data_IF_205058910956
#
_entry.id   IF_205058910956
#
_cell.length_a   1.000
_cell.length_b   1.000
_cell.length_c   1.000
_cell.angle_alpha   90.00
_cell.angle_beta   90.00
_cell.angle_gamma   90.00
#
_symmetry.space_group_name_H-M   'P 1'
#
loop_
_entity.id
_entity.type
_entity.pdbx_description
1 polymer ?
#
# COMPACT_ATOMS: atom_id res chain seq x y z
N UNK A 1 -5.62 -31.24 -4.31
CA UNK A 1 -6.56 -30.64 -3.23
C UNK A 1 -5.71 -28.86 -4.18
N UNK A 2 -6.61 -28.51 -3.88
CA UNK A 2 -6.70 -27.11 -4.51
C UNK A 2 -6.75 -25.92 -3.47
N UNK A 3 -5.15 -25.51 -3.07
CA UNK A 3 -4.95 -24.88 -2.33
C UNK A 3 -5.82 -23.14 -2.44
N UNK A 4 -5.49 -22.79 -1.33
CA UNK A 4 -6.71 -21.88 -0.75
C UNK A 4 -6.76 -21.31 0.22
N UNK A 5 -7.11 -19.84 0.91
CA UNK A 5 -7.70 -19.64 2.15
C UNK A 5 -8.91 -19.53 2.36
N UNK A 6 -9.39 -19.82 3.32
CA UNK A 6 -10.61 -19.52 3.72
C UNK A 6 -11.41 -18.60 5.04
N UNK A 7 -11.74 -17.47 5.02
CA UNK A 7 -11.62 -16.82 5.70
C UNK A 7 -13.33 -16.75 6.54
N UNK A 8 -13.44 -16.60 7.54
CA UNK A 8 -14.66 -16.67 8.38
C UNK A 8 -15.46 -15.79 9.32
N UNK A 9 -16.50 -14.84 9.29
CA UNK A 9 -16.53 -14.07 9.93
C UNK A 9 -17.37 -14.10 11.21
N UNK A 10 -17.11 -14.21 12.65
CA UNK A 10 -17.88 -14.34 13.56
C UNK A 10 -17.74 -13.24 14.65
N UNK A 11 -18.76 -12.85 15.11
CA UNK A 11 -20.36 -13.38 15.10
C UNK A 11 -20.57 -13.16 13.91
N UNK A 12 -21.99 -13.45 13.36
CA UNK A 12 -22.36 -12.77 11.52
C UNK A 12 -23.00 -11.38 12.38
N UNK A 13 -22.62 -10.57 11.52
CA UNK A 13 -22.22 -9.05 11.63
C UNK A 13 -23.16 -8.48 10.33
N UNK A 14 -24.28 -7.72 10.48
CA UNK A 14 -24.95 -7.27 9.84
C UNK A 14 -24.71 -5.66 9.29
N UNK A 15 -24.18 -5.26 8.45
CA UNK A 15 -23.77 -3.64 8.38
C UNK A 15 -24.84 -2.97 7.60
N UNK A 16 -25.36 -2.02 7.92
CA UNK A 16 -26.26 -0.59 7.74
C UNK A 16 -25.28 0.70 7.38
N UNK A 17 -25.65 1.41 6.30
CA UNK A 17 -24.82 2.48 6.07
C UNK A 17 -26.14 3.30 6.43
N UNK A 18 -26.17 4.25 7.31
CA UNK A 18 -26.89 5.44 7.53
C UNK A 18 -26.33 6.55 6.90
N UNK A 19 -27.14 8.00 7.01
CA UNK A 19 -26.68 8.69 6.34
C UNK A 19 -25.72 9.99 6.68
N UNK A 20 -25.49 9.56 8.67
CA UNK A 20 -24.61 10.51 9.36
C UNK A 20 -23.48 9.18 9.69
N UNK A 21 -23.90 8.20 10.51
CA UNK A 21 -23.19 7.25 10.56
C UNK A 21 -23.76 5.82 9.71
N UNK A 22 -22.30 4.90 9.83
CA UNK A 22 -22.26 3.50 9.61
C UNK A 22 -22.89 2.50 10.89
N UNK A 23 -22.96 1.58 10.66
CA UNK A 23 -24.17 0.76 11.82
C UNK A 23 -23.57 -0.41 11.50
N UNK A 24 -22.69 -1.57 12.55
CA UNK A 24 -22.89 -3.14 12.77
C UNK A 24 -23.99 -3.75 13.91
N UNK A 25 -24.63 -4.85 13.33
CA UNK A 25 -25.25 -5.17 14.14
C UNK A 25 -25.01 -6.66 14.67
N UNK A 26 -24.67 -7.00 15.51
CA UNK A 26 -24.84 -8.92 15.97
C UNK A 26 -25.56 -9.07 17.02
N UNK A 27 -26.42 -9.99 16.50
CA UNK A 27 -27.49 -10.55 17.68
C UNK A 27 -28.80 -9.53 18.12
N UNK A 28 -27.98 -9.15 19.72
CA UNK A 28 -28.52 -7.89 20.55
C UNK A 28 -27.56 -6.60 20.37
N UNK A 29 -26.51 -6.71 19.95
CA UNK A 29 -25.87 -5.29 20.17
C UNK A 29 -25.71 -4.16 18.66
N UNK A 30 -25.72 -2.94 18.45
CA UNK A 30 -25.74 -2.37 17.82
C UNK A 30 -24.27 -1.53 18.17
N UNK A 31 -23.28 -1.40 16.92
CA UNK A 31 -22.63 -0.54 17.19
C UNK A 31 -22.51 0.48 15.81
N UNK A 32 -22.33 1.44 16.58
CA UNK A 32 -21.90 2.70 15.59
C UNK A 32 -20.19 3.26 15.14
N UNK A 33 -20.23 3.39 13.93
CA UNK A 33 -18.74 3.29 13.70
C UNK A 33 -18.33 4.99 13.08
N UNK A 34 -17.64 5.00 13.66
CA UNK A 34 -16.99 6.51 13.25
C UNK A 34 -16.30 6.13 11.94
N UNK A 35 -17.00 7.35 11.15
CA UNK A 35 -16.14 7.94 9.49
C UNK A 35 -15.36 8.80 9.70
N UNK A 36 -14.35 8.44 8.90
CA UNK A 36 -14.03 8.16 7.71
C UNK A 36 -13.51 6.75 7.79
N UNK A 37 -13.08 5.83 8.80
CA UNK A 37 -12.17 5.45 8.77
C UNK A 37 -12.78 3.69 8.60
N UNK A 38 -14.23 3.26 8.34
CA UNK A 38 -14.95 2.17 8.47
C UNK A 38 -15.62 1.97 7.17
N UNK A 39 -16.04 3.51 6.68
CA UNK A 39 -16.48 3.12 5.63
C UNK A 39 -16.04 1.96 4.81
N UNK A 40 -14.71 2.18 4.11
CA UNK A 40 -13.43 0.79 3.23
C UNK A 40 -14.27 -0.38 3.70
N UNK A 41 -14.03 -0.72 5.18
CA UNK A 41 -14.32 -2.25 5.45
C UNK A 41 -15.63 -2.90 5.49
N UNK A 42 -16.63 -1.72 5.60
CA UNK A 42 -18.17 -2.74 5.46
C UNK A 42 -18.30 -2.84 4.29
N UNK A 43 -18.16 -2.71 3.34
CA UNK A 43 -18.04 -4.33 2.22
C UNK A 43 -17.43 -5.35 2.72
N UNK A 44 -16.70 -5.42 3.11
CA UNK A 44 -15.78 -6.62 3.34
C UNK A 44 -16.46 -7.30 4.93
N UNK A 45 -16.76 -6.72 5.94
CA UNK A 45 -17.87 -7.29 6.95
C UNK A 45 -19.08 -7.48 6.17
N UNK A 46 -19.71 -7.39 5.07
CA UNK A 46 -20.93 -7.28 4.53
C UNK A 46 -20.83 -8.39 3.77
N UNK A 47 -19.97 -8.69 3.20
CA UNK A 47 -19.53 -9.96 2.34
C UNK A 47 -19.47 -11.30 3.16
N UNK A 48 -18.44 -10.91 4.49
CA UNK A 48 -18.46 -11.57 5.34
C UNK A 48 -19.93 -12.46 6.46
N UNK A 49 -20.39 -11.64 6.61
CA UNK A 49 -21.73 -11.65 7.48
C UNK A 49 -22.15 -13.16 7.84
N UNK A 50 -21.88 -14.12 8.62
CA UNK A 50 -22.08 -15.26 9.18
C UNK A 50 -21.21 -15.92 7.83
N UNK A 51 -20.70 -15.79 6.35
CA UNK A 51 -20.52 -17.08 5.75
C UNK A 51 -18.73 -17.01 5.61
N UNK A 52 -18.33 -17.80 4.99
CA UNK A 52 -16.76 -18.53 4.89
C UNK A 52 -17.09 -18.18 3.43
N UNK A 53 -15.95 -16.81 3.17
CA UNK A 53 -14.95 -16.51 1.41
C UNK A 53 -13.97 -17.75 1.47
N UNK A 54 -13.95 -18.36 0.24
CA UNK A 54 -12.37 -19.48 -0.22
C UNK A 54 -11.92 -17.85 -1.16
N UNK A 55 -10.54 -18.23 -0.67
CA UNK A 55 -9.77 -17.36 -1.71
C UNK A 55 -8.96 -18.62 -2.54
N UNK A 56 -8.71 -18.64 -3.37
CA UNK A 56 -8.00 -19.22 -4.58
C UNK A 56 -6.08 -18.93 -4.20
N UNK A 57 -5.27 -19.40 -4.53
CA UNK A 57 -3.83 -19.27 -3.88
C UNK A 57 -3.58 -17.68 -4.55
N UNK A 58 -4.17 -17.23 -5.61
CA UNK A 58 -4.10 -15.91 -6.76
C UNK A 58 -5.00 -15.01 -5.76
N UNK A 59 -5.75 -15.23 -5.64
CA UNK A 59 -6.89 -13.97 -4.92
C UNK A 59 -6.38 -14.06 -3.11
N UNK A 60 -5.57 -15.03 -2.79
CA UNK A 60 -5.13 -15.15 -1.63
C UNK A 60 -4.11 -14.09 -1.23
N UNK A 61 -3.28 -14.45 -2.22
CA UNK A 61 -2.23 -12.88 -2.03
C UNK A 61 -2.74 -11.83 -2.59
N UNK A 62 -3.60 -11.25 -3.33
CA UNK A 62 -4.18 -10.30 -3.60
C UNK A 62 -5.31 -9.71 -2.19
N UNK A 63 -5.50 -10.85 -1.49
CA UNK A 63 -6.24 -10.29 -0.33
C UNK A 63 -5.83 -10.65 1.05
N UNK A 64 -4.18 -11.01 1.42
CA UNK A 64 -3.26 -10.78 2.57
C UNK A 64 -2.39 -9.26 2.21
N UNK A 65 -1.91 -8.84 0.59
CA UNK A 65 -1.47 -7.75 0.74
C UNK A 65 -2.46 -6.04 0.57
N UNK A 66 -3.92 -6.66 0.38
CA UNK A 66 -4.09 -5.18 0.07
C UNK A 66 -5.48 -5.47 0.92
N UNK A 67 -6.12 -6.22 1.30
CA UNK A 67 -7.15 -5.89 2.40
C UNK A 67 -7.07 -6.53 3.65
N UNK A 68 -6.22 -7.54 3.92
CA UNK A 68 -5.64 -8.21 5.23
C UNK A 68 -4.78 -7.25 6.06
N UNK A 69 -3.94 -6.27 5.66
CA UNK A 69 -3.76 -4.51 6.06
C UNK A 69 -4.28 -4.05 6.79
N UNK A 70 -5.27 -3.52 5.95
CA UNK A 70 -6.72 -2.54 6.11
C UNK A 70 -7.56 -2.93 7.48
N UNK A 71 -7.86 -4.39 7.54
CA UNK A 71 -8.63 -5.67 8.24
C UNK A 71 -8.01 -5.34 9.69
N UNK A 72 -6.63 -5.53 9.55
CA UNK A 72 -5.60 -5.91 10.73
C UNK A 72 -5.70 -5.08 12.05
N UNK A 73 -5.63 -4.09 11.22
CA UNK A 73 -5.98 -2.76 12.06
C UNK A 73 -6.83 -2.27 12.78
N UNK A 74 -7.58 -3.19 12.54
CA UNK A 74 -9.79 -2.41 13.14
C UNK A 74 -10.46 -3.85 13.67
N UNK A 75 -9.74 -5.05 13.23
CA UNK A 75 -10.18 -6.40 13.86
C UNK A 75 -9.44 -7.47 14.60
N UNK A 76 -9.70 -7.73 15.45
CA UNK A 76 -9.18 -8.81 16.03
C UNK A 76 -8.94 -10.21 15.14
N UNK A 77 -7.48 -10.12 14.44
CA UNK A 77 -7.60 -11.45 13.44
C UNK A 77 -7.17 -12.91 14.01
N UNK A 78 -7.97 -13.75 13.94
CA UNK A 78 -7.34 -15.13 14.82
C UNK A 78 -7.22 -15.62 13.54
N UNK A 79 -5.58 -16.80 13.56
CA UNK A 79 -5.53 -17.46 12.54
C UNK A 79 -4.79 -18.62 13.44
N UNK A 80 -5.61 -19.46 13.43
CA UNK A 80 -5.70 -20.62 14.56
C UNK A 80 -4.54 -21.77 13.54
N UNK A 81 -4.61 -21.51 12.76
CA UNK A 81 -3.44 -23.14 11.68
C UNK A 81 -2.13 -21.96 11.27
N UNK A 82 -1.48 -20.98 11.46
CA UNK A 82 -1.33 -20.41 11.14
C UNK A 82 -0.66 -19.75 9.95
N UNK A 83 -1.81 -19.90 8.94
CA UNK A 83 -1.70 -19.98 7.30
C UNK A 83 -1.36 -18.75 6.84
N UNK A 84 -1.55 -17.48 7.64
CA UNK A 84 -1.41 -15.94 7.61
C UNK A 84 0.38 -15.55 8.07
N UNK A 85 1.14 -16.17 8.81
CA UNK A 85 2.28 -16.12 9.11
C UNK A 85 3.30 -16.14 8.38
N UNK A 86 3.46 -17.07 7.09
CA UNK A 86 3.63 -17.15 5.98
C UNK A 86 3.43 -15.90 4.87
N UNK A 87 2.35 -15.73 5.50
CA UNK A 87 1.82 -14.46 4.11
C UNK A 87 1.72 -13.11 4.88
N UNK A 88 2.25 -12.88 6.04
CA UNK A 88 2.31 -11.30 6.63
C UNK A 88 3.56 -10.75 5.35
N UNK A 89 2.81 -9.68 4.93
CA UNK A 89 3.64 -9.04 4.17
C UNK A 89 4.87 -8.56 4.42
N UNK A 90 6.14 -8.80 4.25
CA UNK A 90 7.86 -8.08 4.81
C UNK A 90 7.15 -6.51 4.14
N UNK A 91 7.86 -6.19 5.71
CA UNK A 91 8.23 -4.26 5.03
C UNK A 91 9.32 -4.27 3.90
N UNK A 92 8.95 -3.45 3.10
CA UNK A 92 9.81 -3.60 2.20
C UNK A 92 11.20 -2.11 2.69
N UNK A 93 12.54 -2.54 1.94
CA UNK A 93 13.46 -1.42 2.08
C UNK A 93 12.81 -0.72 0.93
N UNK A 94 12.27 0.60 1.03
CA UNK A 94 12.26 1.54 0.25
C UNK A 94 13.65 2.36 -0.02
N UNK A 95 13.44 2.23 -1.71
CA UNK A 95 14.83 2.81 -2.04
C UNK A 95 14.29 4.19 -3.20
N UNK A 96 14.94 5.43 -3.05
CA UNK A 96 14.31 6.76 -3.67
C UNK A 96 15.43 6.67 -4.83
N UNK A 97 15.16 6.65 -6.10
CA UNK A 97 16.63 7.13 -6.89
C UNK A 97 15.72 8.62 -8.05
N UNK A 98 17.32 9.36 -7.50
CA UNK A 98 16.66 10.59 -8.23
C UNK A 98 17.87 11.21 -9.19
N UNK A 99 17.31 11.05 -10.24
CA UNK A 99 18.22 11.43 -11.49
C UNK A 99 18.09 12.81 -12.00
N UNK A 100 18.87 13.65 -12.70
CA UNK A 100 18.76 14.65 -13.60
C UNK A 100 19.17 14.53 -14.90
N UNK A 101 18.20 14.02 -15.80
CA UNK A 101 18.64 13.50 -17.85
C UNK A 101 19.23 14.89 -17.70
N UNK A 102 18.91 16.24 -17.41
CA UNK A 102 19.38 16.88 -18.25
C UNK A 102 19.26 18.48 -16.96
N UNK A 103 20.17 19.69 -17.60
CA UNK A 103 20.38 20.77 -16.67
C UNK A 103 19.14 21.13 -15.95
N UNK A 104 18.19 20.87 -16.50
CA UNK A 104 16.20 22.04 -16.13
C UNK A 104 15.75 20.92 -15.56
N UNK A 105 15.98 19.43 -15.68
CA UNK A 105 14.98 18.70 -15.21
C UNK A 105 15.45 17.03 -14.36
N UNK A 106 14.33 16.89 -13.23
CA UNK A 106 14.94 16.15 -12.14
C UNK A 106 13.93 15.02 -12.46
N UNK A 107 14.05 13.94 -12.48
CA UNK A 107 13.04 12.54 -12.30
C UNK A 107 13.73 11.69 -11.49
N UNK A 108 12.66 10.78 -10.35
CA UNK A 108 12.87 9.87 -9.42
C UNK A 108 11.96 8.83 -9.73
N UNK A 109 12.21 7.61 -8.92
CA UNK A 109 11.13 6.99 -8.48
C UNK A 109 11.46 6.29 -7.73
N UNK A 110 10.60 5.26 -7.14
CA UNK A 110 11.02 4.49 -6.27
C UNK A 110 11.05 3.16 -6.22
N UNK A 111 11.68 2.36 -5.48
CA UNK A 111 11.56 0.78 -5.87
C UNK A 111 11.87 0.20 -4.27
N UNK A 112 10.78 -1.01 -4.29
CA UNK A 112 10.84 -1.85 -3.04
C UNK A 112 11.69 -2.84 -3.15
N UNK A 113 12.59 -3.16 -2.41
CA UNK A 113 13.00 -4.07 -1.61
C UNK A 113 12.54 -5.19 -0.64
N UNK A 114 11.94 -6.77 -1.10
CA UNK A 114 11.38 -7.78 -0.35
C UNK A 114 12.21 -9.07 -0.34
N UNK A 115 13.21 -8.64 0.87
CA UNK A 115 14.27 -9.74 0.62
C UNK A 115 15.35 -9.70 -0.51
N UNK A 116 15.36 -10.83 -1.45
CA UNK A 116 16.13 -10.91 -2.36
C UNK A 116 14.83 -10.02 -3.47
N UNK A 117 14.01 -9.86 -3.41
CA UNK A 117 13.00 -9.87 -4.15
C UNK A 117 13.01 -8.12 -4.61
N UNK A 118 13.09 -7.70 -5.82
CA UNK A 118 13.16 -6.12 -5.87
C UNK A 118 12.07 -5.93 -7.10
N UNK A 119 11.31 -4.80 -6.68
CA UNK A 119 10.06 -4.03 -7.70
C UNK A 119 10.42 -3.00 -8.17
N UNK A 120 10.30 -2.41 -9.41
CA UNK A 120 10.25 -1.82 -10.18
C UNK A 120 9.90 -1.05 -10.58
N UNK A 121 9.36 0.55 -10.86
CA UNK A 121 8.78 0.72 -12.25
C UNK A 121 8.67 0.36 -13.25
N UNK A 122 10.23 -1.06 -13.70
CA UNK A 122 10.35 -0.83 -15.24
C UNK A 122 10.11 -2.53 -15.30
N UNK A 123 9.82 -3.35 -13.58
CA UNK A 123 9.37 -4.91 -14.18
C UNK A 123 8.48 -5.06 -13.12
N UNK A 124 7.52 -6.19 -13.77
CA UNK A 124 6.38 -6.76 -13.41
C UNK A 124 7.45 -7.41 -11.81
N UNK A 125 6.46 -7.47 -10.89
CA UNK A 125 6.01 -7.71 -9.40
C UNK A 125 6.26 -9.30 -9.59
N UNK A 126 7.48 -9.94 -9.09
CA UNK A 126 7.68 -11.25 -9.03
C UNK A 126 5.99 -11.98 -8.78
N UNK A 127 5.86 -13.19 -9.00
CA UNK A 127 4.60 -14.18 -8.72
C UNK A 127 4.13 -14.56 -7.43
N UNK A 128 3.42 -14.31 -6.81
CA UNK A 128 3.21 -14.62 -5.04
C UNK A 128 3.79 -13.85 -4.34
N UNK A 129 5.03 -13.11 -4.77
CA UNK A 129 5.39 -11.84 -3.94
C UNK A 129 3.95 -11.25 -3.12
N UNK A 130 4.44 -11.41 -1.20
CA UNK A 130 3.23 -10.77 -0.57
C UNK A 130 3.90 -9.27 -0.30
N UNK A 131 2.76 -8.17 -0.82
CA UNK A 131 3.95 -6.52 -1.23
C UNK A 131 3.20 -6.09 -0.06
N UNK A 132 3.87 -4.94 0.89
CA UNK A 132 3.29 -4.12 2.12
C UNK A 132 2.62 -2.84 0.81
N UNK A 133 1.36 -3.05 0.13
CA UNK A 133 0.89 -2.05 -0.44
C UNK A 133 0.87 -0.71 0.13
N UNK A 134 0.86 -0.46 1.44
CA UNK A 134 0.79 0.68 2.15
C UNK A 134 2.05 1.25 2.47
N UNK A 135 3.41 0.89 2.66
CA UNK A 135 4.42 1.31 2.57
C UNK A 135 5.03 1.92 1.15
N UNK A 136 4.12 0.70 0.29
CA UNK A 136 4.60 1.17 -1.19
C UNK A 136 3.81 2.44 -1.97
N UNK A 137 2.48 2.52 -0.96
CA UNK A 137 1.97 4.01 -1.51
C UNK A 137 2.21 5.06 -0.56
N UNK A 138 2.58 5.13 0.36
CA UNK A 138 3.25 6.14 1.48
C UNK A 138 4.56 6.62 0.71
N UNK A 139 5.46 5.81 0.37
CA UNK A 139 6.31 6.04 -0.58
C UNK A 139 6.34 6.90 -1.74
N UNK A 140 5.28 6.53 -2.92
CA UNK A 140 4.92 6.87 -3.69
C UNK A 140 4.24 8.49 -3.64
N UNK A 141 3.51 8.55 -2.25
CA UNK A 141 2.69 9.67 -2.04
C UNK A 141 4.07 10.72 -1.97
N UNK A 142 4.71 9.95 -0.92
CA UNK A 142 5.71 11.14 -0.70
C UNK A 142 6.88 12.00 -1.63
N UNK A 143 6.94 11.22 -2.94
CA UNK A 143 7.41 11.22 -3.99
C UNK A 143 6.47 12.37 -4.97
N UNK A 144 5.20 12.06 -5.05
CA UNK A 144 4.11 12.79 -5.61
C UNK A 144 3.99 14.29 -4.73
N UNK A 145 4.62 14.29 -3.22
CA UNK A 145 4.21 15.66 -2.70
C UNK A 145 5.25 16.61 -3.08
N UNK A 146 6.30 16.52 -3.90
CA UNK A 146 7.55 16.94 -4.68
C UNK A 146 7.05 17.23 -5.91
N UNK A 147 6.94 16.23 -6.76
CA UNK A 147 7.07 15.94 -8.11
C UNK A 147 5.91 15.20 -8.87
N UNK A 148 5.48 15.67 -9.95
CA UNK A 148 5.04 15.49 -10.54
C UNK A 148 4.57 13.91 -11.13
N UNK A 149 3.97 13.23 -11.25
CA UNK A 149 3.83 11.97 -12.01
C UNK A 149 3.52 11.62 -13.27
N UNK A 150 3.82 10.59 -13.71
CA UNK A 150 3.80 10.15 -15.43
C UNK A 150 4.82 11.01 -16.25
N UNK A 151 6.29 10.79 -15.82
CA UNK A 151 7.11 11.56 -16.78
C UNK A 151 7.77 10.60 -17.56
N UNK A 152 7.64 10.60 -19.08
CA UNK A 152 7.95 9.50 -20.12
C UNK A 152 6.53 8.74 -20.29
N UNK A 153 5.79 8.73 -19.80
CA UNK A 153 4.22 8.15 -20.08
C UNK A 153 4.22 6.81 -19.33
N UNK A 154 5.14 6.95 -17.98
CA UNK A 154 5.31 5.97 -16.85
C UNK A 154 4.87 6.49 -15.89
N UNK A 155 3.49 6.20 -15.11
CA UNK A 155 2.91 6.90 -13.80
C UNK A 155 3.52 6.66 -12.34
N UNK A 156 4.49 5.26 -12.36
CA UNK A 156 5.58 5.90 -11.81
C UNK A 156 6.84 6.22 -11.18
N UNK A 157 7.07 7.19 -12.83
CA UNK A 157 8.04 7.81 -12.55
C UNK A 157 7.65 9.49 -12.38
N UNK A 158 8.62 9.88 -11.59
CA UNK A 158 7.74 11.69 -10.98
C UNK A 158 8.78 12.24 -11.50
N UNK A 159 8.66 13.63 -11.94
CA UNK A 159 9.89 14.57 -12.18
C UNK A 159 9.24 16.10 -11.94
N UNK A 160 9.99 16.85 -12.51
CA UNK A 160 9.37 18.23 -12.90
C UNK A 160 11.13 19.20 -12.96
N UNK A 161 10.63 19.93 -13.82
CA UNK A 161 11.25 21.20 -14.18
C UNK A 161 11.18 22.57 -14.20
N UNK A 162 10.26 22.77 -13.30
CA UNK A 162 9.92 23.82 -11.73
C UNK A 162 10.79 24.24 -10.78
N UNK A 163 11.81 25.17 -11.67
CA UNK A 163 12.92 25.24 -10.78
C UNK A 163 12.31 26.42 -9.02
N UNK A 164 11.09 26.00 -8.88
CA UNK A 164 10.53 26.54 -7.21
C UNK A 164 10.34 25.42 -6.67
N UNK A 165 9.77 23.79 -7.35
CA UNK A 165 9.68 22.83 -7.02
C UNK A 165 11.06 21.74 -7.12
N UNK A 166 12.04 22.33 -7.58
CA UNK A 166 13.45 21.54 -7.64
C UNK A 166 14.12 21.99 -6.25
N UNK A 167 14.02 23.32 -6.05
CA UNK A 167 14.53 23.76 -4.78
C UNK A 167 13.72 23.22 -3.57
N UNK A 168 12.45 23.37 -3.58
CA UNK A 168 11.57 22.71 -2.28
C UNK A 168 11.74 21.45 -2.50
N UNK A 169 12.25 20.35 -3.10
CA UNK A 169 12.58 18.99 -3.29
C UNK A 169 14.33 18.66 -2.72
N UNK A 170 15.14 19.84 -2.92
CA UNK A 170 15.89 19.78 -2.42
C UNK A 170 16.37 19.95 -0.92
N UNK A 171 15.72 20.98 -0.66
CA UNK A 171 15.58 21.28 0.55
C UNK A 171 15.28 20.52 1.70
N UNK A 172 13.36 20.44 1.30
CA UNK A 172 12.48 19.62 2.07
C UNK A 172 12.44 18.54 1.54
N UNK A 173 12.54 18.03 0.28
CA UNK A 173 11.80 16.85 -0.08
C UNK A 173 13.00 15.47 0.20
N UNK A 174 14.69 15.84 0.09
CA UNK A 174 15.68 14.89 0.16
C UNK A 174 15.57 14.47 1.45
N UNK A 175 15.80 15.54 2.81
CA UNK A 175 15.60 15.07 3.98
C UNK A 175 13.81 14.27 4.62
N UNK A 176 13.00 14.31 3.74
CA UNK A 176 11.59 13.54 4.42
C UNK A 176 12.49 12.39 3.27
N UNK A 177 12.39 11.87 2.13
CA UNK A 177 12.94 10.68 1.45
C UNK A 177 13.64 10.15 2.55
N UNK A 178 14.78 10.45 2.59
CA UNK A 178 15.79 9.91 3.30
C UNK A 178 15.36 9.19 5.10
N UNK A 179 14.29 10.06 5.59
CA UNK A 179 13.44 9.55 6.78
C UNK A 179 12.54 8.23 6.35
N UNK A 180 11.94 8.42 5.12
CA UNK A 180 11.31 6.69 4.75
C UNK A 180 12.36 5.93 4.55
N UNK A 181 13.28 5.96 3.75
CA UNK A 181 14.25 5.22 2.89
C UNK A 181 15.51 5.56 2.69
N UNK A 182 15.86 4.78 1.77
CA UNK A 182 17.35 4.95 0.82
C UNK A 182 17.25 6.06 0.03
N UNK A 183 18.46 6.96 -0.06
CA UNK A 183 18.20 7.64 -1.64
C UNK A 183 19.66 7.21 -2.36
N UNK A 184 19.26 7.20 -3.19
CA UNK A 184 20.19 7.21 -4.50
C UNK A 184 20.30 8.31 -5.84
N UNK A 185 21.37 8.71 -5.70
CA UNK A 185 21.35 10.25 -6.40
C UNK A 185 22.64 9.56 -7.50
N UNK A 186 22.02 10.03 -8.87
CA UNK A 186 23.11 9.90 -10.12
C UNK A 186 23.97 11.00 -10.04
N UNK A 187 25.18 10.82 -10.90
CA UNK A 187 26.20 11.47 -11.00
C UNK A 187 25.81 12.80 -11.62
N UNK A 188 24.85 12.93 -12.32
CA UNK A 188 24.18 14.14 -12.93
C UNK A 188 23.75 14.67 -11.98
N UNK A 189 22.24 14.40 -11.72
CA UNK A 189 21.89 15.00 -10.45
C UNK A 189 22.78 15.76 -9.43
N UNK A 190 24.07 15.09 -8.67
CA UNK A 190 24.64 15.50 -8.02
C UNK A 190 25.76 17.10 -7.94
N UNK A 191 25.67 16.93 -9.90
CA UNK A 191 26.47 18.18 -10.75
C UNK A 191 25.61 19.04 -10.97
N UNK A 192 23.97 18.96 -10.16
CA UNK A 192 23.21 20.06 -10.23
C UNK A 192 23.98 21.24 -9.52
#
# INVERSE_FOLDING_TARGET
RRGGVQVEGEPALSAVQGLDYDYLFSEDTLWRLQRPGCTRILPALQALGGKSLFFTNADATAFCSYVLPELGSRLNIVDPERLLLNQIPLEPVVQFYLDAPDSFRIEAHAEFLYGEDKITPFSPAPAGLLRDVRAESRAKRLLASYLQPGVGGNEEVYGTADEEEICRLLEEGIPALLAEGEVYLSDAFRSL
#
